data_IF_753650865211
#
_entry.id   IF_753650865211
#
_cell.length_a   1.000
_cell.length_b   1.000
_cell.length_c   1.000
_cell.angle_alpha   90.00
_cell.angle_beta   90.00
_cell.angle_gamma   90.00
#
_symmetry.space_group_name_H-M   'P 1'
#
loop_
_entity.id
_entity.type
_entity.pdbx_description
1 polymer ?
#
# COMPACT_ATOMS: atom_id res chain seq x y z
N UNK A 1 -16.65 -19.83 1.10
CA UNK A 1 -17.64 -19.03 0.58
C UNK A 1 -16.57 -17.72 -0.21
N UNK A 2 -15.34 -17.19 0.78
CA UNK A 2 -14.89 -15.80 -0.31
C UNK A 2 -14.00 -17.16 -1.24
N UNK A 3 -13.42 -18.09 -0.88
CA UNK A 3 -12.57 -18.79 -2.06
C UNK A 3 -13.67 -19.09 -3.27
N UNK A 4 -14.59 -19.12 -2.87
CA UNK A 4 -15.09 -20.05 -4.23
C UNK A 4 -15.58 -18.53 -5.22
N UNK A 5 -15.78 -16.99 -4.55
CA UNK A 5 -16.19 -16.15 -4.69
C UNK A 5 -14.43 -15.81 -5.46
N UNK A 6 -13.57 -15.69 -5.24
CA UNK A 6 -12.28 -15.20 -5.59
C UNK A 6 -11.84 -16.06 -7.14
N UNK A 7 -11.96 -17.51 -6.89
CA UNK A 7 -12.04 -18.26 -8.23
C UNK A 7 -12.76 -18.57 -8.97
N UNK A 8 -14.12 -18.00 -9.07
CA UNK A 8 -15.28 -17.26 -9.87
C UNK A 8 -15.15 -16.59 -10.59
N UNK A 9 -14.74 -15.26 -9.82
CA UNK A 9 -13.82 -13.77 -10.60
C UNK A 9 -12.86 -13.97 -11.08
N UNK A 10 -11.94 -15.24 -10.60
CA UNK A 10 -10.46 -15.44 -11.87
C UNK A 10 -11.06 -15.91 -13.02
N UNK A 11 -12.05 -16.90 -13.20
CA UNK A 11 -12.21 -17.89 -14.24
C UNK A 11 -13.08 -16.89 -15.27
N UNK A 12 -14.12 -16.00 -14.95
CA UNK A 12 -14.45 -14.70 -15.53
C UNK A 12 -13.46 -13.63 -16.10
N UNK A 13 -12.92 -13.64 -15.08
CA UNK A 13 -11.65 -12.82 -15.68
C UNK A 13 -10.59 -13.30 -16.74
N UNK A 14 -10.42 -14.82 -17.14
CA UNK A 14 -9.68 -15.44 -17.94
C UNK A 14 -10.71 -15.61 -18.96
N UNK A 15 -11.93 -16.00 -18.62
CA UNK A 15 -12.98 -15.80 -19.99
C UNK A 15 -13.35 -14.79 -21.10
N UNK A 16 -13.40 -13.15 -20.09
CA UNK A 16 -13.25 -11.93 -20.92
C UNK A 16 -11.68 -11.71 -21.23
N UNK A 17 -10.97 -12.17 -20.93
CA UNK A 17 -9.52 -11.76 -21.70
C UNK A 17 -9.47 -12.76 -22.93
N UNK A 18 -10.08 -13.82 -22.70
CA UNK A 18 -9.96 -14.86 -24.15
C UNK A 18 -10.73 -14.23 -24.98
N UNK A 19 -12.18 -13.05 -24.80
CA UNK A 19 -13.56 -13.13 -25.95
C UNK A 19 -13.06 -12.08 -26.09
N UNK A 20 -12.25 -10.91 -25.28
CA UNK A 20 -11.72 -9.56 -26.03
C UNK A 20 -10.73 -10.16 -27.24
N UNK A 21 -9.57 -11.01 -26.81
CA UNK A 21 -8.25 -11.20 -27.64
C UNK A 21 -9.16 -11.78 -28.78
N UNK A 22 -10.15 -12.24 -28.58
CA UNK A 22 -10.87 -13.19 -29.74
C UNK A 22 -11.43 -12.35 -30.65
N UNK A 23 -12.30 -11.08 -30.35
CA UNK A 23 -12.99 -10.21 -31.03
C UNK A 23 -12.45 -8.91 -31.66
N UNK A 24 -11.16 -8.90 -31.39
CA UNK A 24 -10.31 -7.89 -31.80
C UNK A 24 -9.18 -8.70 -32.58
N UNK A 25 -9.36 -9.24 -33.34
CA UNK A 25 -8.57 -9.83 -34.86
C UNK A 25 -8.37 -8.82 -35.71
N UNK A 26 -8.79 -7.56 -35.26
CA UNK A 26 -8.35 -6.32 -36.09
C UNK A 26 -7.21 -5.55 -35.76
N UNK A 27 -6.47 -5.15 -36.62
CA UNK A 27 -5.31 -4.78 -36.63
C UNK A 27 -4.00 -4.07 -35.67
N UNK A 28 -3.90 -4.18 -34.38
CA UNK A 28 -3.29 -3.80 -33.43
C UNK A 28 -1.86 -5.32 -33.60
N UNK A 29 -0.48 -4.10 -34.22
CA UNK A 29 0.64 -5.02 -34.48
C UNK A 29 1.47 -4.98 -33.44
N UNK A 30 0.99 -5.12 -31.96
CA UNK A 30 1.52 -5.78 -31.03
C UNK A 30 1.73 -7.25 -30.41
N UNK A 31 2.88 -7.54 -30.70
CA UNK A 31 3.30 -8.95 -30.82
C UNK A 31 2.43 -9.98 -29.75
N UNK A 32 2.07 -10.34 -29.75
CA UNK A 32 1.32 -11.63 -28.82
C UNK A 32 2.28 -11.92 -27.13
N UNK A 33 3.43 -11.70 -28.02
CA UNK A 33 4.83 -12.31 -27.48
C UNK A 33 4.83 -10.81 -25.98
N UNK A 34 5.19 -9.57 -26.45
CA UNK A 34 5.40 -8.28 -25.89
C UNK A 34 3.93 -8.08 -24.98
N UNK A 35 2.73 -8.73 -25.50
CA UNK A 35 1.42 -8.58 -24.09
C UNK A 35 2.23 -9.14 -23.37
N UNK A 36 2.17 -10.72 -23.41
CA UNK A 36 2.66 -11.63 -22.46
C UNK A 36 3.52 -11.72 -21.39
N UNK A 37 4.57 -10.48 -22.10
CA UNK A 37 5.95 -10.66 -21.11
C UNK A 37 5.14 -9.21 -20.03
N UNK A 38 4.49 -8.37 -20.77
CA UNK A 38 4.36 -7.79 -19.93
C UNK A 38 3.36 -7.68 -18.56
N UNK A 39 2.22 -8.75 -18.99
CA UNK A 39 1.19 -9.56 -18.53
C UNK A 39 1.71 -9.84 -16.83
N UNK A 40 2.62 -10.90 -17.43
CA UNK A 40 3.90 -11.60 -16.20
C UNK A 40 4.87 -10.50 -15.54
N UNK A 41 5.32 -9.53 -16.08
CA UNK A 41 6.11 -8.70 -15.36
C UNK A 41 4.69 -8.45 -14.14
N UNK A 42 3.49 -7.12 -14.90
CA UNK A 42 2.62 -6.84 -13.91
C UNK A 42 2.36 -7.65 -13.10
N UNK A 43 1.76 -9.09 -13.05
CA UNK A 43 1.09 -9.90 -12.22
C UNK A 43 2.53 -10.76 -11.14
N UNK A 44 4.11 -10.46 -11.47
CA UNK A 44 4.92 -10.72 -10.41
C UNK A 44 5.08 -9.84 -9.77
N UNK A 45 4.58 -8.40 -9.84
CA UNK A 45 4.61 -6.68 -9.37
C UNK A 45 3.63 -6.90 -8.17
N UNK A 46 2.56 -7.51 -8.62
CA UNK A 46 1.08 -7.40 -7.73
C UNK A 46 1.58 -8.76 -6.48
N UNK A 47 1.84 -10.35 -7.13
CA UNK A 47 2.15 -11.05 -5.90
C UNK A 47 3.47 -10.42 -5.39
N UNK A 48 4.18 -9.90 -5.44
CA UNK A 48 5.41 -9.58 -4.63
C UNK A 48 5.09 -7.93 -3.44
N UNK A 49 3.68 -7.34 -4.28
CA UNK A 49 3.25 -6.52 -3.15
C UNK A 49 2.23 -7.11 -2.19
N UNK A 50 1.67 -7.60 -2.31
CA UNK A 50 0.58 -8.69 -2.13
C UNK A 50 1.96 -8.74 -0.56
N UNK A 51 3.02 -9.86 -0.45
CA UNK A 51 3.88 -10.22 0.67
C UNK A 51 4.45 -9.25 0.85
N UNK A 52 4.89 -8.01 0.39
CA UNK A 52 5.42 -7.20 1.34
C UNK A 52 4.51 -6.54 2.46
N UNK A 53 3.22 -5.96 1.59
CA UNK A 53 2.21 -5.83 2.10
C UNK A 53 1.77 -6.69 3.39
N UNK A 54 1.84 -7.89 3.64
CA UNK A 54 1.63 -8.87 4.66
C UNK A 54 2.76 -9.08 5.58
N UNK A 55 3.44 -8.66 5.23
CA UNK A 55 5.35 -9.55 5.99
C UNK A 55 5.09 -8.78 7.33
N UNK A 56 4.67 -7.74 7.82
CA UNK A 56 4.72 -7.21 8.99
C UNK A 56 3.33 -8.50 9.81
N UNK A 57 2.42 -8.72 9.57
CA UNK A 57 1.75 -9.74 10.32
C UNK A 57 2.23 -10.87 10.06
N UNK A 58 3.02 -11.55 9.67
CA UNK A 58 4.21 -13.15 9.20
C UNK A 58 4.97 -12.61 10.49
N UNK A 59 5.83 -11.12 10.41
CA UNK A 59 7.15 -11.31 11.65
C UNK A 59 6.49 -10.64 12.96
N UNK A 60 5.30 -9.63 13.15
CA UNK A 60 4.98 -9.61 14.74
C UNK A 60 4.14 -11.12 14.84
N UNK A 61 3.28 -11.89 13.90
CA UNK A 61 2.75 -13.00 14.50
C UNK A 61 4.12 -14.03 14.83
N UNK A 62 5.14 -14.48 14.04
CA UNK A 62 6.18 -15.33 14.73
C UNK A 62 6.93 -14.58 15.32
N UNK A 63 7.12 -13.63 15.53
CA UNK A 63 8.55 -13.19 16.92
C UNK A 63 8.13 -12.32 17.94
N UNK A 64 6.80 -12.02 18.17
CA UNK A 64 5.91 -11.00 19.02
C UNK A 64 5.09 -12.30 19.25
N UNK A 65 4.76 -13.02 18.93
CA UNK A 65 3.20 -13.66 19.16
C UNK A 65 2.13 -13.57 18.98
N UNK A 66 1.00 -14.42 18.97
CA UNK A 66 -0.63 -14.70 18.79
C UNK A 66 -0.68 -13.39 19.13
N UNK A 67 -0.92 -13.02 20.57
CA UNK A 67 -1.85 -11.52 20.97
C UNK A 67 -1.36 -10.54 20.86
N UNK A 68 -0.15 -10.20 20.23
CA UNK A 68 0.36 -9.31 19.86
C UNK A 68 -0.12 -9.06 18.03
N UNK A 69 -0.05 -10.00 17.94
CA UNK A 69 -0.51 -9.94 16.48
C UNK A 69 -2.12 -9.60 16.12
N UNK A 70 -2.94 -10.01 17.02
CA UNK A 70 -4.39 -9.75 17.37
C UNK A 70 -4.51 -8.45 17.71
N UNK A 71 -3.58 -7.72 18.72
CA UNK A 71 -3.68 -6.03 18.59
C UNK A 71 -3.39 -5.06 17.25
N UNK A 72 -2.28 -5.68 17.00
CA UNK A 72 -2.05 -4.86 16.16
C UNK A 72 -2.85 -5.15 14.67
N UNK A 73 -3.80 -5.98 14.66
CA UNK A 73 -4.44 -6.59 13.41
C UNK A 73 -5.59 -5.76 13.82
N UNK A 74 -6.24 -5.37 14.85
CA UNK A 74 -7.35 -5.13 15.50
C UNK A 74 -6.86 -3.18 15.43
N UNK A 75 -6.00 -2.52 15.32
CA UNK A 75 -5.57 -1.36 15.35
C UNK A 75 -5.27 -1.24 13.55
N UNK A 76 -4.81 -1.77 12.38
CA UNK A 76 -4.32 -2.13 11.42
C UNK A 76 -6.07 -1.91 10.38
N UNK A 77 -6.66 -2.41 11.12
CA UNK A 77 -8.27 -2.63 10.20
C UNK A 77 -9.02 -1.06 10.24
N UNK A 78 -8.54 0.17 10.78
CA UNK A 78 -8.48 1.18 10.25
C UNK A 78 -7.87 1.33 9.40
N UNK A 79 -7.31 1.12 9.24
CA UNK A 79 -6.04 1.54 8.00
C UNK A 79 -7.15 1.17 6.39
N UNK A 80 -8.14 0.68 6.22
CA UNK A 80 -8.69 0.70 5.18
C UNK A 80 -9.43 2.22 4.86
N UNK A 81 -9.61 2.91 5.59
CA UNK A 81 -10.09 4.76 5.01
C UNK A 81 -9.39 5.41 4.70
N UNK A 82 -7.94 4.90 5.25
CA UNK A 82 -6.62 6.49 4.62
C UNK A 82 -6.29 5.57 3.60
N UNK A 83 -6.41 3.99 3.23
CA UNK A 83 -5.56 3.31 2.17
C UNK A 83 -6.75 4.03 1.26
N UNK A 84 -8.50 3.83 0.79
CA UNK A 84 -9.00 4.43 0.23
C UNK A 84 -8.94 5.40 -0.33
N UNK A 85 -8.54 6.42 0.64
CA UNK A 85 -8.93 8.14 0.52
C UNK A 85 -7.16 8.18 -0.49
N UNK A 86 -6.37 7.78 -0.13
CA UNK A 86 -4.94 7.95 -1.09
C UNK A 86 -5.07 6.37 -2.32
N UNK A 87 -5.30 5.82 -2.43
CA UNK A 87 -5.84 4.81 -3.21
C UNK A 87 -6.38 6.02 -4.87
N UNK A 88 -7.66 6.88 -4.26
CA UNK A 88 -8.82 7.55 -4.96
C UNK A 88 -7.78 9.02 -5.08
N UNK A 89 -6.76 9.50 -4.72
CA UNK A 89 -6.20 10.45 -4.81
C UNK A 89 -4.78 10.15 -5.83
N UNK A 90 -4.50 8.70 -5.75
CA UNK A 90 -3.35 7.96 -6.51
C UNK A 90 -3.92 8.19 -8.39
N UNK A 91 -5.16 7.59 -8.21
CA UNK A 91 -5.86 7.06 -9.49
C UNK A 91 -6.17 8.20 -10.25
N UNK A 92 -6.58 9.61 -9.25
CA UNK A 92 -7.31 10.93 -9.79
C UNK A 92 -5.68 11.39 -10.68
N UNK A 93 -4.50 11.66 -9.98
CA UNK A 93 -3.40 12.22 -10.05
C UNK A 93 -2.69 11.16 -11.45
N UNK A 94 -2.92 9.41 -11.19
CA UNK A 94 -2.64 9.15 -12.66
C UNK A 94 -3.43 9.39 -14.53
N UNK A 95 -4.33 9.86 -13.54
CA UNK A 95 -5.56 10.28 -14.77
C UNK A 95 -5.52 11.56 -15.41
N UNK A 96 -4.68 12.38 -14.44
CA UNK A 96 -4.23 13.81 -14.47
C UNK A 96 -2.99 13.62 -15.44
N UNK A 97 -1.93 13.28 -15.32
CA UNK A 97 -0.85 12.91 -15.85
C UNK A 97 -1.22 11.79 -17.35
N UNK A 98 -2.33 11.20 -17.61
CA UNK A 98 -2.63 10.52 -19.04
C UNK A 98 -3.22 11.97 -19.66
N UNK A 99 -3.71 12.45 -19.18
CA UNK A 99 -4.80 13.22 -19.76
C UNK A 99 -4.17 14.98 -20.14
N UNK A 100 -2.22 15.12 -19.49
CA UNK A 100 -1.52 15.89 -19.52
C UNK A 100 -2.02 17.41 -18.94
N UNK A 101 -2.45 17.19 -17.73
CA UNK A 101 -3.49 17.79 -16.97
C UNK A 101 -2.26 18.05 -15.36
N UNK A 102 -2.04 19.16 -14.95
CA UNK A 102 -0.66 19.32 -14.30
C UNK A 102 -1.22 19.58 -12.80
N UNK A 103 -2.17 18.37 -12.33
CA UNK A 103 -2.55 18.76 -10.55
C UNK A 103 -1.71 18.43 -9.47
N UNK A 104 -0.44 17.84 -9.30
CA UNK A 104 0.54 17.17 -8.90
C UNK A 104 0.41 18.18 -7.69
N UNK A 105 0.60 19.84 -7.36
CA UNK A 105 0.37 20.52 -6.41
C UNK A 105 -1.11 20.28 -5.38
N UNK A 106 -2.01 20.55 -5.78
CA UNK A 106 -3.20 20.76 -5.28
C UNK A 106 -3.69 19.02 -5.03
N UNK A 107 -3.51 17.47 -5.59
CA UNK A 107 -3.52 15.91 -4.79
C UNK A 107 -2.64 16.27 -3.78
N UNK A 108 -1.07 16.72 -3.79
CA UNK A 108 -0.13 16.67 -2.89
C UNK A 108 -0.82 17.50 -1.42
N UNK A 109 -1.57 18.79 -1.88
CA UNK A 109 -1.76 19.09 -0.59
C UNK A 109 -2.63 18.87 -0.22
N UNK A 110 -3.68 18.22 -0.68
CA UNK A 110 -5.09 17.42 -0.43
C UNK A 110 -4.53 16.07 0.43
N UNK A 111 -3.57 15.69 0.16
CA UNK A 111 -2.91 14.18 0.51
C UNK A 111 -2.52 14.49 1.72
N UNK A 112 -1.68 15.66 2.02
CA UNK A 112 -0.82 15.69 3.56
C UNK A 112 -2.26 16.47 4.53
N UNK A 113 -3.33 17.34 3.90
CA UNK A 113 -3.67 18.03 4.78
C UNK A 113 -5.15 16.77 5.42
N UNK A 114 -5.33 15.98 4.47
CA UNK A 114 -6.19 14.97 4.66
C UNK A 114 -5.36 13.81 5.65
N UNK A 115 -4.58 13.41 5.38
CA UNK A 115 -3.08 13.02 6.19
C UNK A 115 -3.58 13.52 7.56
N UNK A 116 -3.29 14.72 7.89
CA UNK A 116 -2.90 15.59 8.92
C UNK A 116 -4.61 14.99 9.97
N UNK A 117 -5.48 15.96 9.31
CA UNK A 117 -6.53 15.68 9.72
C UNK A 117 -6.73 14.27 9.90
N UNK A 118 -6.74 12.75 9.27
CA UNK A 118 -6.91 11.38 9.73
C UNK A 118 -6.05 11.41 11.17
N UNK A 119 -4.63 11.68 11.49
CA UNK A 119 -3.68 11.78 12.17
C UNK A 119 -4.18 12.37 13.52
N UNK A 120 -4.99 13.69 13.81
CA UNK A 120 -5.22 14.04 14.45
C UNK A 120 -6.76 13.49 14.96
N UNK A 121 -7.65 13.15 14.35
CA UNK A 121 -8.86 12.10 14.54
C UNK A 121 -8.15 10.60 15.18
N UNK A 122 -7.65 10.47 14.69
CA UNK A 122 -7.07 8.98 15.05
C UNK A 122 -6.70 9.49 16.93
N UNK A 123 -5.44 9.74 17.30
CA UNK A 123 -5.39 10.65 18.10
C UNK A 123 -6.43 11.08 19.23
N UNK A 124 -7.71 11.60 19.11
CA UNK A 124 -8.67 11.86 19.44
C UNK A 124 -9.23 11.59 20.10
N UNK A 125 -9.72 10.13 18.94
CA UNK A 125 -11.12 9.04 18.98
C UNK A 125 -10.52 8.01 18.95
N UNK A 126 -8.84 7.52 18.97
CA UNK A 126 -8.62 6.28 19.35
C UNK A 126 -9.35 5.19 20.17
N UNK A 127 -9.19 5.42 21.34
CA UNK A 127 -10.01 4.47 22.76
C UNK A 127 -11.89 4.00 21.98
N UNK A 128 -12.34 5.84 21.41
CA UNK A 128 -13.58 5.85 21.56
C UNK A 128 -13.90 4.39 20.19
N UNK A 129 -12.96 4.41 18.89
CA UNK A 129 -13.04 4.40 17.84
C UNK A 129 -13.17 2.58 18.03
N UNK A 130 -11.72 1.83 19.17
CA UNK A 130 -11.55 0.71 19.26
C UNK A 130 -12.83 -0.21 19.82
N UNK A 131 -13.42 0.83 21.10
CA UNK A 131 -14.40 0.36 21.72
C UNK A 131 -15.77 0.01 21.12
N UNK A 132 -15.69 0.98 20.09
CA UNK A 132 -17.18 0.63 19.38
C UNK A 132 -16.96 -0.36 18.12
N UNK A 133 -15.72 -0.57 17.40
CA UNK A 133 -15.76 -0.93 16.63
C UNK A 133 -15.51 -2.68 17.49
N UNK A 134 -14.82 -3.07 18.17
CA UNK A 134 -14.16 -4.48 18.42
C UNK A 134 -14.37 -4.44 19.94
N UNK A 135 -15.16 -3.62 20.80
CA UNK A 135 -15.18 -3.98 22.04
C UNK A 135 -14.15 -3.70 23.50
N UNK A 136 -14.32 -3.81 24.31
CA UNK A 136 -13.51 -3.35 25.97
C UNK A 136 -12.19 -4.57 25.48
N UNK A 137 -12.53 -5.99 24.96
CA UNK A 137 -11.53 -6.61 24.75
C UNK A 137 -10.03 -6.41 24.18
N UNK A 138 -10.11 -5.47 23.24
CA UNK A 138 -9.75 -5.09 22.65
C UNK A 138 -8.71 -3.57 22.62
N UNK A 139 -9.25 -3.03 23.51
CA UNK A 139 -9.14 -1.49 24.18
C UNK A 139 -7.82 -0.97 23.73
N UNK A 140 -6.81 -2.28 24.62
CA UNK A 140 -5.33 -2.37 24.79
C UNK A 140 -5.04 -1.87 23.92
N UNK A 141 -5.23 -1.95 22.29
CA UNK A 141 -5.29 -1.59 20.81
C UNK A 141 -4.94 -0.12 20.45
N UNK A 142 -6.28 0.55 21.39
CA UNK A 142 -6.34 1.94 21.37
C UNK A 142 -4.89 2.77 21.10
N UNK A 143 -3.99 1.85 22.04
CA UNK A 143 -2.40 2.64 21.71
C UNK A 143 -1.80 2.82 21.02
N UNK A 144 -1.93 2.09 20.06
CA UNK A 144 -0.99 1.72 18.58
C UNK A 144 -1.78 1.95 17.48
N UNK A 145 -2.99 2.24 17.60
CA UNK A 145 -3.71 2.67 16.49
C UNK A 145 -3.38 4.53 16.07
N UNK A 146 -3.00 5.40 16.57
CA UNK A 146 -2.82 6.24 16.14
C UNK A 146 -1.18 6.68 15.13
N UNK A 147 -0.12 5.73 15.44
CA UNK A 147 1.05 5.24 14.89
C UNK A 147 1.34 4.20 13.85
N UNK A 148 -0.27 3.70 13.47
CA UNK A 148 -0.36 2.70 12.41
C UNK A 148 -1.15 3.94 11.18
N UNK A 149 -1.86 4.55 12.00
CA UNK A 149 -2.41 5.54 10.75
C UNK A 149 -1.61 6.44 10.21
N UNK A 150 -0.62 6.45 11.34
CA UNK A 150 0.77 7.58 10.79
C UNK A 150 1.82 7.23 9.88
N UNK A 151 2.08 5.59 10.41
CA UNK A 151 2.39 4.96 9.08
C UNK A 151 1.61 4.67 7.60
N UNK A 152 0.31 4.58 8.06
CA UNK A 152 -0.43 4.45 6.59
C UNK A 152 -0.46 5.73 6.09
N UNK A 153 -0.64 7.18 6.77
CA UNK A 153 -0.51 7.98 6.23
C UNK A 153 1.07 8.56 5.44
N UNK A 154 2.12 7.97 5.85
CA UNK A 154 3.44 8.45 5.28
C UNK A 154 3.27 7.15 3.99
N UNK A 155 2.90 6.05 4.21
CA UNK A 155 2.73 5.14 3.08
C UNK A 155 2.40 5.72 1.86
N UNK A 156 0.92 6.03 2.32
CA UNK A 156 0.11 6.69 1.05
C UNK A 156 0.41 7.81 0.68
N UNK A 157 0.98 8.51 1.17
CA UNK A 157 1.91 10.26 0.50
C UNK A 157 2.81 9.12 -0.46
N UNK A 158 3.85 8.77 0.03
CA UNK A 158 5.22 7.80 -0.76
C UNK A 158 3.97 6.75 -1.96
N UNK A 159 2.49 6.65 -2.11
CA UNK A 159 2.00 6.03 -3.20
C UNK A 159 1.80 6.66 -4.50
N UNK A 160 1.10 8.08 -3.44
CA UNK A 160 0.73 9.13 -4.68
C UNK A 160 1.81 9.66 -5.22
N UNK A 161 2.90 10.15 -4.87
CA UNK A 161 4.02 10.20 -5.34
C UNK A 161 5.37 9.32 -6.83
N UNK A 162 4.66 7.99 -5.93
CA UNK A 162 5.11 6.90 -7.24
C UNK A 162 4.29 6.86 -8.56
N UNK A 163 3.04 7.76 -8.73
CA UNK A 163 2.34 7.53 -9.51
C UNK A 163 3.42 8.36 -10.84
N UNK A 164 4.20 8.67 -10.66
CA UNK A 164 5.07 9.66 -11.85
C UNK A 164 5.75 8.54 -12.34
N UNK A 165 6.58 7.89 -11.45
CA UNK A 165 7.16 6.83 -11.97
C UNK A 165 6.32 5.56 -12.42
N UNK A 166 5.18 5.40 -12.32
CA UNK A 166 4.52 4.65 -13.32
C UNK A 166 4.10 4.57 -14.48
N UNK A 167 3.76 6.17 -14.47
CA UNK A 167 3.59 6.63 -16.27
C UNK A 167 4.32 6.97 -16.98
N UNK A 168 5.79 6.77 -16.34
CA UNK A 168 7.16 7.20 -17.13
C UNK A 168 7.56 5.28 -17.60
N UNK A 169 6.74 4.08 -17.01
CA UNK A 169 6.84 2.87 -17.33
C UNK A 169 8.27 2.44 -16.56
N UNK A 170 8.54 3.22 -15.54
CA UNK A 170 10.10 2.80 -14.48
C UNK A 170 9.69 1.97 -13.47
N UNK A 171 8.91 0.78 -13.96
CA UNK A 171 8.24 -0.47 -12.60
C UNK A 171 9.45 -0.87 -11.83
N UNK A 172 10.88 -0.57 -12.50
CA UNK A 172 11.94 -1.46 -11.69
C UNK A 172 12.25 -0.26 -10.53
N UNK A 173 11.90 0.45 -10.58
CA UNK A 173 12.28 1.60 -9.70
C UNK A 173 11.21 1.62 -8.71
N UNK A 174 10.01 1.43 -8.61
CA UNK A 174 8.70 0.79 -7.91
C UNK A 174 9.09 -0.53 -7.18
N UNK A 175 9.60 -1.37 -7.53
CA UNK A 175 10.16 -2.71 -6.92
C UNK A 175 11.40 -2.37 -5.94
N UNK A 176 12.44 -1.61 -6.37
CA UNK A 176 13.66 -1.69 -6.07
C UNK A 176 13.09 -0.69 -4.84
N UNK A 177 12.26 0.37 -4.95
CA UNK A 177 11.83 1.51 -3.46
C UNK A 177 11.31 0.65 -2.63
N UNK A 178 10.13 -0.82 -2.81
CA UNK A 178 9.88 -1.42 -1.88
C UNK A 178 10.43 -2.89 -1.28
N UNK A 179 11.37 -2.89 -1.92
CA UNK A 179 12.54 -3.78 -1.53
C UNK A 179 13.46 -3.30 -0.30
N UNK A 180 14.05 -2.11 -0.59
CA UNK A 180 14.61 -1.35 0.46
C UNK A 180 14.21 -0.94 1.48
N UNK A 181 12.54 -0.29 1.39
CA UNK A 181 12.14 -0.52 2.52
C UNK A 181 11.47 -1.90 2.76
N UNK A 182 11.12 -2.87 2.24
CA UNK A 182 10.88 -4.18 3.29
C UNK A 182 12.38 -4.91 3.71
N UNK A 183 13.66 -4.35 3.32
CA UNK A 183 14.59 -4.71 4.09
C UNK A 183 15.18 -4.30 5.13
N UNK A 184 14.72 -2.78 4.82
CA UNK A 184 15.05 -1.74 6.27
C UNK A 184 13.81 -2.04 7.42
N UNK A 185 13.17 -2.18 7.35
CA UNK A 185 11.70 -2.75 7.72
C UNK A 185 12.21 -4.17 8.95
N UNK A 186 12.81 -5.11 7.83
CA UNK A 186 12.81 -6.49 8.78
C UNK A 186 14.08 -6.46 9.45
N UNK A 187 15.36 -5.71 8.81
CA UNK A 187 16.64 -5.44 9.95
C UNK A 187 16.57 -4.80 11.49
N UNK A 188 15.72 -3.48 11.01
CA UNK A 188 15.56 -2.44 12.21
C UNK A 188 14.19 -3.53 13.27
N UNK A 189 13.02 -4.54 12.40
CA UNK A 189 12.20 -5.36 13.37
C UNK A 189 13.02 -6.43 14.32
N UNK A 190 14.30 -7.12 13.65
CA UNK A 190 15.02 -7.90 14.44
C UNK A 190 15.87 -7.33 15.23
N UNK A 191 16.46 -5.63 15.40
CA UNK A 191 17.20 -5.47 16.09
C UNK A 191 16.10 -4.84 17.09
N UNK A 192 14.91 -4.59 17.02
CA UNK A 192 13.94 -4.02 18.06
C UNK A 192 13.47 -4.83 18.54
N UNK A 193 13.48 -6.30 18.27
CA UNK A 193 12.23 -7.59 18.71
C UNK A 193 12.02 -7.51 20.65
N UNK A 194 13.29 -7.17 20.68
CA UNK A 194 13.04 -7.13 22.41
C UNK A 194 11.86 -6.30 22.74
N UNK A 195 11.56 -5.26 22.13
CA UNK A 195 10.73 -4.04 23.00
C UNK A 195 9.09 -4.67 21.95
N UNK A 196 9.22 -5.78 21.58
CA UNK A 196 8.09 -6.39 21.31
C UNK A 196 7.05 -5.76 20.31
N UNK A 197 5.86 -4.96 20.44
CA UNK A 197 4.75 -4.73 19.77
C UNK A 197 5.53 -2.83 19.16
N UNK A 198 5.58 -2.52 19.78
CA UNK A 198 6.57 -1.10 19.47
C UNK A 198 7.27 -1.29 18.55
N UNK A 199 8.24 -2.24 19.13
CA UNK A 199 9.42 -2.16 18.46
C UNK A 199 9.42 -2.71 16.71
N UNK A 200 7.97 -3.36 16.56
CA UNK A 200 7.36 -3.94 15.34
C UNK A 200 6.98 -2.38 14.40
N UNK A 201 6.56 -1.85 15.00
CA UNK A 201 6.08 -0.02 14.57
C UNK A 201 6.59 0.63 14.10
N UNK A 202 7.80 0.77 15.37
CA UNK A 202 8.41 1.87 14.80
C UNK A 202 9.81 1.12 13.91
N UNK A 203 10.06 -0.11 13.49
CA UNK A 203 10.78 -0.84 12.34
C UNK A 203 9.46 -0.78 11.03
N UNK A 204 8.17 -0.41 11.38
CA UNK A 204 7.34 -0.43 10.09
C UNK A 204 7.24 1.16 9.86
N UNK A 205 7.58 2.06 10.44
CA UNK A 205 7.15 3.59 10.47
C UNK A 205 8.79 3.99 9.83
N UNK A 206 10.03 3.20 10.17
CA UNK A 206 10.98 3.33 9.66
C UNK A 206 11.34 2.81 7.97
N UNK A 207 10.64 1.92 8.10
CA UNK A 207 10.37 1.56 6.47
C UNK A 207 9.83 2.03 5.51
N UNK A 208 8.61 2.82 6.08
CA UNK A 208 7.68 3.23 5.69
C UNK A 208 8.42 5.12 5.15
N UNK A 209 9.04 5.47 6.06
CA UNK A 209 10.07 6.87 5.82
C UNK A 209 10.93 6.51 4.94
N UNK A 210 11.55 5.57 4.79
CA UNK A 210 12.46 5.37 3.45
C UNK A 210 11.89 5.27 2.42
N UNK A 211 10.98 5.00 2.19
CA UNK A 211 9.73 4.44 0.76
C UNK A 211 9.53 5.87 0.48
N UNK A 212 8.92 6.61 1.69
CA UNK A 212 8.93 8.10 0.97
C UNK A 212 9.75 8.81 0.62
N UNK A 213 11.30 8.88 1.32
CA UNK A 213 12.41 9.50 1.07
C UNK A 213 12.68 9.16 -0.80
N UNK A 214 12.87 7.84 -0.63
CA UNK A 214 12.81 7.38 -2.06
C UNK A 214 11.78 7.96 -3.35
N UNK A 215 10.50 8.02 -2.59
CA UNK A 215 9.42 8.66 -3.93
C UNK A 215 9.73 9.79 -4.33
N UNK A 216 10.33 10.68 -2.98
CA UNK A 216 10.12 12.00 -3.27
C UNK A 216 11.40 11.96 -4.31
N UNK A 217 12.73 11.42 -4.10
CA UNK A 217 14.16 11.84 -5.02
C UNK A 217 13.73 11.14 -6.52
N UNK A 218 12.58 10.30 -6.81
CA UNK A 218 12.44 9.91 -7.93
C UNK A 218 10.90 10.82 -8.50
N UNK A 219 10.61 11.46 -7.76
CA UNK A 219 9.64 12.09 -7.76
C UNK A 219 10.16 13.84 -8.67
N UNK A 220 11.33 14.05 -8.01
CA UNK A 220 11.99 15.30 -8.25
C UNK A 220 12.65 15.30 -9.50
N UNK A 221 13.24 13.83 -10.12
CA UNK A 221 14.34 13.27 -11.02
C UNK A 221 13.30 13.28 -12.39
N UNK A 222 12.12 12.78 -12.00
CA UNK A 222 11.64 12.45 -13.28
C UNK A 222 10.96 13.59 -13.90
N UNK A 223 10.99 13.82 -14.94
CA UNK A 223 10.38 15.02 -15.69
C UNK A 223 9.53 14.26 -16.74
N UNK A 224 8.01 14.89 -16.63
CA UNK A 224 7.03 14.18 -17.28
C UNK A 224 6.55 15.24 -18.34
#
# INVERSE_FOLDING_TARGET
>A
MVILSNTLSSIMGVYFIYKVMNENNANDDIPRLVFIKYYIKQYAMQVFGIVTNNMDKYLIGNFTGISALGLYSTAAAFNTLPLKFYNVLSDYLFSGYVNKKNNEKIVLQVAIFGGVIGCLCAFAFSELLIKIAFGERYLSSHVYLPYIIINMVISGIAWVLTQKALISGSQVLIIIRQLIGLIAFAAIFFFLQPYGLWGAIIALMTGSIIRLIISILFFIKIKI
#
